data_IF_474332376968
#
_entry.id   IF_474332376968
#
_cell.length_a   1.000
_cell.length_b   1.000
_cell.length_c   1.000
_cell.angle_alpha   90.00
_cell.angle_beta   90.00
_cell.angle_gamma   90.00
#
_symmetry.space_group_name_H-M   'P 1'
#
loop_
_entity.id
_entity.type
_entity.pdbx_description
1 polymer ?
#
# COMPACT_ATOMS: atom_id res chain seq x y z
N UNK A 1 -6.19 -14.77 9.35
CA UNK A 1 -5.45 -15.51 8.82
C UNK A 1 -3.84 -15.60 9.36
N UNK A 2 -4.02 -15.36 10.71
CA UNK A 2 -2.74 -15.51 11.47
C UNK A 2 -0.95 -14.78 10.66
N UNK A 3 -0.69 -13.77 9.72
CA UNK A 3 -0.33 -13.03 8.62
C UNK A 3 -0.25 -11.81 9.58
N UNK A 4 -0.47 -11.71 10.68
CA UNK A 4 -0.69 -10.28 11.35
C UNK A 4 0.61 -10.59 12.56
N UNK A 5 0.97 -9.66 13.19
CA UNK A 5 1.93 -9.61 14.17
C UNK A 5 0.73 -9.88 15.55
N UNK A 6 0.05 -9.28 15.57
CA UNK A 6 -1.21 -9.69 16.48
C UNK A 6 -2.37 -8.68 15.88
N UNK A 7 -3.48 -9.54 16.34
CA UNK A 7 -4.99 -8.73 15.91
C UNK A 7 -5.88 -9.91 16.74
N UNK A 8 -6.93 -9.37 17.33
CA UNK A 8 -8.44 -9.61 18.00
C UNK A 8 -9.77 -9.73 16.90
N UNK A 9 -10.56 -10.49 17.03
CA UNK A 9 -11.96 -10.46 16.69
C UNK A 9 -12.32 -10.72 17.98
N UNK A 10 -13.98 -10.42 17.26
CA UNK A 10 -15.23 -11.13 18.62
C UNK A 10 -15.56 -12.48 17.89
N UNK A 11 -16.12 -13.32 18.97
CA UNK A 11 -16.33 -14.69 18.29
C UNK A 11 -18.49 -14.74 17.66
N UNK A 12 -18.51 -13.81 18.58
CA UNK A 12 -20.44 -13.83 18.29
C UNK A 12 -20.83 -12.36 19.19
N UNK A 13 -22.13 -11.87 19.07
CA UNK A 13 -22.49 -11.14 20.04
C UNK A 13 -22.50 -11.09 21.12
N UNK A 14 -22.27 -12.50 21.98
CA UNK A 14 -22.17 -12.36 23.08
C UNK A 14 -20.55 -11.74 24.02
N UNK A 15 -19.80 -12.11 22.82
CA UNK A 15 -18.44 -11.46 22.82
C UNK A 15 -17.85 -10.06 23.13
N UNK A 16 -18.83 -9.65 21.98
CA UNK A 16 -18.84 -8.34 21.99
C UNK A 16 -19.68 -7.56 22.87
N UNK A 17 -21.09 -7.67 23.64
CA UNK A 17 -21.29 -7.84 24.92
C UNK A 17 -20.33 -7.60 25.97
N UNK A 18 -19.64 -8.76 26.19
CA UNK A 18 -18.66 -8.87 27.48
C UNK A 18 -17.27 -8.65 27.31
N UNK A 19 -17.35 -7.74 25.87
CA UNK A 19 -15.73 -7.71 25.98
C UNK A 19 -14.91 -8.22 25.51
N UNK A 20 -15.38 -9.49 25.23
CA UNK A 20 -14.72 -10.92 25.50
C UNK A 20 -13.38 -10.99 23.98
N UNK A 21 -12.65 -10.55 23.74
CA UNK A 21 -11.45 -10.11 22.80
C UNK A 21 -11.16 -11.82 22.58
N UNK A 22 -10.64 -11.95 21.17
CA UNK A 22 -10.61 -13.74 20.75
C UNK A 22 -8.57 -13.25 20.60
N UNK A 23 -7.95 -13.23 21.00
CA UNK A 23 -6.32 -13.21 20.34
C UNK A 23 -6.01 -13.93 18.88
N UNK A 24 -5.38 -13.47 17.91
CA UNK A 24 -5.04 -13.99 17.00
C UNK A 24 -3.44 -13.49 16.82
N UNK A 25 -2.47 -14.37 16.70
CA UNK A 25 -0.93 -14.48 16.71
C UNK A 25 -0.48 -14.84 15.40
N UNK A 26 0.92 -14.01 15.08
CA UNK A 26 1.46 -14.50 13.91
C UNK A 26 1.62 -16.07 14.52
N UNK A 27 1.20 -16.96 13.15
CA UNK A 27 1.99 -17.89 12.83
C UNK A 27 2.74 -17.78 12.06
N UNK A 28 3.69 -18.42 12.50
CA UNK A 28 4.88 -19.02 12.34
C UNK A 28 5.33 -20.52 11.59
N UNK A 29 6.35 -20.46 10.94
CA UNK A 29 6.69 -22.15 9.80
C UNK A 29 6.58 -23.22 11.50
N UNK A 30 5.48 -24.07 10.60
CA UNK A 30 6.35 -25.45 11.51
C UNK A 30 7.18 -26.29 10.49
N UNK A 31 8.25 -26.68 11.81
CA UNK A 31 9.31 -27.37 10.97
C UNK A 31 8.90 -28.52 10.06
N UNK A 32 9.36 -28.56 8.70
CA UNK A 32 8.90 -29.12 7.44
C UNK A 32 8.22 -28.79 6.75
N UNK A 33 7.36 -27.27 7.44
CA UNK A 33 6.48 -27.09 6.59
C UNK A 33 7.28 -26.24 5.33
N UNK A 34 6.27 -26.37 4.08
CA UNK A 34 6.68 -25.38 3.06
C UNK A 34 5.55 -24.00 2.94
N UNK A 35 6.86 -22.62 2.99
CA UNK A 35 6.56 -21.58 2.88
C UNK A 35 5.36 -20.56 2.28
N UNK A 36 5.73 -21.62 0.90
CA UNK A 36 4.60 -21.08 -0.28
C UNK A 36 3.54 -21.60 0.04
N UNK A 37 2.85 -22.81 0.41
CA UNK A 37 1.34 -23.13 -0.09
C UNK A 37 0.62 -22.05 1.37
N UNK A 38 1.98 -21.93 2.55
CA UNK A 38 0.41 -21.46 4.13
C UNK A 38 0.77 -19.52 2.84
N UNK A 39 2.02 -19.51 2.88
CA UNK A 39 1.71 -17.81 2.66
C UNK A 39 0.87 -17.41 1.28
N UNK A 40 0.62 -18.11 0.34
CA UNK A 40 -0.21 -18.34 -0.65
C UNK A 40 -1.85 -18.51 0.14
N UNK A 41 -2.35 -19.37 0.27
CA UNK A 41 -3.27 -18.96 1.08
C UNK A 41 -3.51 -17.86 2.09
N UNK A 42 -2.97 -17.34 3.20
CA UNK A 42 -3.14 -16.07 3.85
C UNK A 42 -3.09 -15.02 2.64
N UNK A 43 -2.47 -14.69 1.60
CA UNK A 43 -2.35 -13.64 0.75
C UNK A 43 -4.10 -13.72 -0.12
N UNK A 44 -4.15 -14.77 -0.68
CA UNK A 44 -6.60 -15.00 -0.95
C UNK A 44 -7.05 -14.49 0.13
N UNK A 45 -6.70 -15.16 1.16
CA UNK A 45 -7.58 -14.54 2.51
C UNK A 45 -7.61 -13.14 2.53
N UNK A 46 -6.59 -12.39 2.80
CA UNK A 46 -5.93 -10.94 2.81
C UNK A 46 -6.81 -10.01 1.33
N UNK A 47 -6.56 -10.49 0.52
CA UNK A 47 -7.59 -10.59 -1.03
C UNK A 47 -9.00 -10.60 -0.38
N UNK A 48 -9.31 -11.40 -0.14
CA UNK A 48 -11.12 -11.45 0.25
C UNK A 48 -11.47 -10.27 1.19
N UNK A 49 -10.29 -10.04 2.32
CA UNK A 49 -10.66 -9.03 3.63
C UNK A 49 -10.85 -7.99 2.91
N UNK A 50 -9.52 -7.38 1.73
CA UNK A 50 -9.71 -6.26 1.06
C UNK A 50 -11.19 -5.68 0.47
N UNK A 51 -11.45 -7.12 -0.23
CA UNK A 51 -13.20 -6.61 -0.84
C UNK A 51 -13.64 -6.66 0.06
N UNK A 52 -14.01 -7.34 0.72
CA UNK A 52 -14.94 -7.65 1.58
C UNK A 52 -15.00 -5.96 2.62
N UNK A 53 -14.23 -5.28 2.89
CA UNK A 53 -13.93 -3.85 3.31
C UNK A 53 -14.52 -3.19 3.04
N UNK A 54 -14.00 -3.28 1.42
CA UNK A 54 -15.00 -2.15 0.59
C UNK A 54 -16.14 -2.78 0.09
N UNK A 55 -16.48 -3.79 0.23
CA UNK A 55 -18.02 -3.90 -0.01
C UNK A 55 -18.65 -3.38 1.27
N UNK A 56 -18.18 -3.26 2.04
CA UNK A 56 -18.64 -2.88 3.93
C UNK A 56 -19.11 -1.02 3.33
N UNK A 57 -17.89 -0.44 3.39
CA UNK A 57 -17.42 0.77 3.01
C UNK A 57 -18.30 1.41 1.80
N UNK A 58 -18.32 0.73 0.78
CA UNK A 58 -19.81 1.08 -0.26
C UNK A 58 -21.17 0.89 0.42
N UNK A 59 -21.57 -0.30 0.91
CA UNK A 59 -22.93 -0.23 1.41
C UNK A 59 -23.19 0.89 2.25
N UNK A 60 -21.87 1.05 3.50
CA UNK A 60 -22.31 2.28 4.26
C UNK A 60 -22.92 4.02 3.62
N UNK A 61 -21.92 3.67 2.38
CA UNK A 61 -21.81 5.05 1.86
C UNK A 61 -23.17 5.24 1.13
N UNK A 62 -23.74 3.63 0.77
CA UNK A 62 -25.24 3.76 0.25
C UNK A 62 -26.27 3.76 1.33
N UNK A 63 -26.26 4.32 2.52
CA UNK A 63 -26.96 4.42 3.94
C UNK A 63 -26.71 2.75 4.21
N UNK A 64 -26.47 2.34 4.12
CA UNK A 64 -26.79 0.68 4.83
C UNK A 64 -25.91 0.84 6.68
N UNK A 65 -27.40 0.71 7.39
CA UNK A 65 -26.88 0.86 8.30
C UNK A 65 -26.02 -0.25 9.07
N UNK A 66 -24.92 0.16 10.05
CA UNK A 66 -23.86 -0.80 10.41
C UNK A 66 -23.54 -0.51 11.81
N UNK A 67 -23.47 -1.01 12.84
CA UNK A 67 -23.31 -1.17 14.30
C UNK A 67 -21.13 -1.15 14.50
N UNK A 68 -20.79 -0.37 14.96
CA UNK A 68 -19.71 -0.62 14.83
C UNK A 68 -19.58 -1.57 16.44
N UNK A 69 -18.58 -2.46 16.29
CA UNK A 69 -18.16 -3.28 17.66
C UNK A 69 -17.15 -2.53 18.24
N UNK A 70 -16.28 -1.74 18.15
CA UNK A 70 -15.66 -0.80 18.68
C UNK A 70 -16.58 0.65 19.39
N UNK A 71 -17.00 0.36 20.57
CA UNK A 71 -17.42 1.70 21.41
C UNK A 71 -16.53 2.86 21.35
N UNK A 72 -16.31 3.26 19.94
CA UNK A 72 -16.27 4.83 19.54
C UNK A 72 -16.71 5.87 19.03
N UNK A 73 -16.54 7.11 19.64
CA UNK A 73 -17.03 8.10 19.15
C UNK A 73 -17.12 8.55 17.82
N UNK A 74 -17.40 7.70 16.45
CA UNK A 74 -17.04 7.95 15.46
C UNK A 74 -18.71 7.84 14.63
N UNK A 75 -19.51 8.39 14.37
CA UNK A 75 -20.81 7.87 14.12
C UNK A 75 -20.10 7.53 12.71
N UNK A 76 -20.56 6.27 12.08
CA UNK A 76 -20.17 5.77 10.68
C UNK A 76 -21.10 6.36 9.93
N UNK A 77 -22.15 6.91 10.08
CA UNK A 77 -23.13 7.05 9.05
C UNK A 77 -22.61 8.56 8.26
N UNK A 78 -21.65 8.92 9.05
CA UNK A 78 -21.37 9.81 8.25
C UNK A 78 -20.44 9.81 6.73
N UNK A 79 -20.16 8.60 6.82
CA UNK A 79 -19.82 8.05 5.22
C UNK A 79 -20.65 7.89 4.06
N UNK A 80 -22.12 8.16 4.74
CA UNK A 80 -23.24 7.91 3.64
C UNK A 80 -22.81 9.27 2.69
N UNK A 81 -23.43 8.90 1.37
CA UNK A 81 -23.05 9.47 0.23
C UNK A 81 -21.60 10.13 0.25
N UNK A 82 -20.42 9.52 0.63
CA UNK A 82 -19.02 10.28 0.69
C UNK A 82 -17.91 9.77 -0.05
N UNK A 83 -17.99 8.72 -0.60
CA UNK A 83 -17.14 7.74 -1.23
C UNK A 83 -17.49 8.22 -3.35
N UNK A 84 -16.68 8.72 -3.43
CA UNK A 84 -15.78 8.46 -4.96
C UNK A 84 -15.57 6.72 -5.55
N UNK A 85 -17.11 6.47 -5.93
CA UNK A 85 -17.05 4.66 -6.38
C UNK A 85 -16.04 4.66 -7.99
N UNK A 86 -15.73 5.66 -8.51
CA UNK A 86 -15.28 5.54 -9.49
C UNK A 86 -13.61 5.59 -9.25
N UNK A 87 -12.82 6.02 -7.70
CA UNK A 87 -11.83 6.64 -7.62
C UNK A 87 -11.21 5.63 -6.20
N UNK A 88 -11.27 3.91 -6.52
CA UNK A 88 -10.86 3.20 -5.67
C UNK A 88 -9.23 2.61 -5.54
N UNK A 89 -8.59 2.93 -4.68
CA UNK A 89 -7.03 2.25 -4.93
C UNK A 89 -6.71 1.13 -3.74
N UNK A 90 -5.87 0.29 -4.17
CA UNK A 90 -5.43 -0.51 -2.70
C UNK A 90 -3.99 -0.13 -2.80
N UNK A 91 -2.98 -0.30 -1.49
CA UNK A 91 -1.81 0.07 -1.49
C UNK A 91 -1.58 -0.56 -0.39
N UNK A 92 -0.36 -1.16 -0.32
CA UNK A 92 -0.03 -2.38 0.72
C UNK A 92 1.77 -2.52 0.79
N UNK A 93 1.87 -2.58 1.93
CA UNK A 93 3.77 -2.68 2.11
C UNK A 93 4.29 -3.85 2.51
N UNK A 94 5.19 -4.59 1.70
CA UNK A 94 5.70 -5.64 2.03
C UNK A 94 4.63 -6.91 1.42
N UNK A 95 4.26 -7.55 2.44
CA UNK A 95 3.37 -8.66 2.01
C UNK A 95 2.50 -8.11 2.11
N UNK A 96 1.57 -7.32 2.37
CA UNK A 96 0.25 -6.06 1.70
C UNK A 96 0.56 -5.61 -0.05
N UNK A 97 1.97 -5.60 0.22
CA UNK A 97 2.36 -5.64 -1.16
C UNK A 97 1.90 -6.78 -2.43
N UNK A 98 1.93 -7.91 -2.02
CA UNK A 98 1.31 -9.09 -2.71
C UNK A 98 -0.18 -8.95 -2.90
N UNK A 99 -0.80 -8.81 -0.95
CA UNK A 99 -1.81 -8.34 -1.53
C UNK A 99 -2.65 -7.48 -2.17
N UNK A 100 -1.82 -5.94 -2.54
CA UNK A 100 -2.73 -5.40 -3.50
C UNK A 100 -2.82 -6.13 -4.99
N UNK A 101 -1.21 -6.62 -5.41
CA UNK A 101 -1.29 -7.78 -6.40
C UNK A 101 -2.32 -8.76 -6.60
N UNK A 102 -2.59 -9.37 -5.47
CA UNK A 102 -3.39 -10.82 -5.61
C UNK A 102 -5.20 -9.70 -5.53
N UNK A 103 -5.58 -8.91 -4.80
CA UNK A 103 -6.82 -8.01 -5.01
C UNK A 103 -7.03 -7.32 -6.25
N UNK A 104 -6.05 -7.05 -6.86
CA UNK A 104 -6.12 -6.46 -8.06
C UNK A 104 -6.70 -7.98 -9.34
N UNK A 105 -6.25 -8.71 -8.89
CA UNK A 105 -6.51 -10.11 -10.01
C UNK A 105 -8.09 -10.59 -9.47
N UNK A 106 -8.30 -10.30 -8.10
CA UNK A 106 -9.35 -10.82 -8.02
C UNK A 106 -10.54 -9.65 -7.89
N UNK A 107 -11.04 -8.64 -8.11
CA UNK A 107 -11.21 -7.31 -7.90
C UNK A 107 -11.49 -6.07 -8.90
N UNK A 108 -12.17 -5.80 -9.19
CA UNK A 108 -12.38 -5.24 -10.57
C UNK A 108 -12.75 -3.80 -10.35
N UNK A 109 -13.48 -3.34 -9.18
CA UNK A 109 -13.81 -2.32 -8.31
C UNK A 109 -12.44 -1.20 -7.93
N UNK A 110 -11.19 -2.31 -7.71
CA UNK A 110 -10.23 -1.16 -7.50
C UNK A 110 -9.37 -0.73 -8.87
N UNK A 111 -9.16 0.02 -9.21
CA UNK A 111 -8.52 0.87 -10.38
C UNK A 111 -7.51 1.30 -10.52
N UNK A 112 -6.83 1.17 -9.41
CA UNK A 112 -5.09 1.30 -9.53
C UNK A 112 -4.40 0.35 -8.52
N UNK A 113 -3.37 -0.12 -7.89
CA UNK A 113 -2.35 -0.63 -6.95
C UNK A 113 -1.29 -0.04 -6.63
N UNK A 114 -0.96 0.17 -5.24
CA UNK A 114 0.68 1.00 -5.27
C UNK A 114 1.07 -0.34 -4.19
N UNK A 115 2.29 -1.19 -4.63
CA UNK A 115 2.98 -2.00 -3.95
C UNK A 115 4.45 -0.99 -3.23
N UNK A 116 4.23 -1.01 -2.20
CA UNK A 116 5.35 -0.63 -1.49
C UNK A 116 6.01 -1.64 -0.85
N UNK A 117 7.41 -1.77 -1.61
CA UNK A 117 8.25 -2.64 -1.41
C UNK A 117 7.94 -4.00 -1.32
N UNK A 118 7.14 -4.78 -2.08
CA UNK A 118 6.44 -5.72 -1.99
C UNK A 118 7.33 -6.83 -2.36
N UNK A 119 6.81 -8.07 -1.16
CA UNK A 119 6.87 -9.66 -0.80
C UNK A 119 6.63 -9.91 -1.72
N UNK A 120 7.03 -10.92 -2.99
CA UNK A 120 6.28 -11.02 -4.13
C UNK A 120 5.98 -13.11 -3.86
N UNK A 121 6.99 -13.37 -2.73
CA UNK A 121 6.73 -14.78 -2.62
C UNK A 121 5.57 -15.82 -2.41
N UNK A 122 4.58 -14.63 -1.83
CA UNK A 122 3.17 -15.49 -1.38
C UNK A 122 1.96 -15.54 -3.18
N UNK A 123 2.67 -15.21 -4.13
CA UNK A 123 2.04 -14.61 -5.39
C UNK A 123 2.04 -15.60 -6.19
N UNK A 124 0.81 -16.51 -6.41
CA UNK A 124 0.93 -17.46 -7.40
C UNK A 124 1.26 -17.01 -9.18
N UNK A 125 1.74 -18.13 -10.02
CA UNK A 125 1.70 -17.80 -11.04
C UNK A 125 1.14 -17.06 -11.89
N UNK A 126 -0.11 -17.80 -11.82
CA UNK A 126 -1.51 -17.67 -12.33
C UNK A 126 -1.43 -15.81 -12.30
N UNK A 127 -1.42 -15.49 -11.21
CA UNK A 127 -1.84 -14.26 -10.92
C UNK A 127 -1.38 -13.02 -11.87
N UNK A 128 0.07 -12.66 -12.10
CA UNK A 128 0.95 -12.45 -12.87
C UNK A 128 0.31 -11.68 -13.95
N UNK A 129 -0.47 -12.62 -14.91
CA UNK A 129 -1.53 -12.36 -16.10
C UNK A 129 -2.86 -11.71 -15.59
N UNK A 130 -3.53 -11.67 -14.85
CA UNK A 130 -4.96 -11.56 -14.13
C UNK A 130 -4.87 -10.01 -13.84
N UNK A 131 -3.72 -8.89 -13.71
CA UNK A 131 -3.67 -7.77 -13.18
C UNK A 131 -4.32 -6.51 -14.31
N UNK A 132 -5.40 -6.52 -14.64
CA UNK A 132 -5.41 -5.37 -15.98
C UNK A 132 -5.34 -4.05 -15.11
N UNK A 133 -5.24 -3.48 -14.10
CA UNK A 133 -5.35 -2.28 -13.54
C UNK A 133 -3.65 -1.47 -13.50
N UNK A 134 -3.73 -0.24 -13.32
CA UNK A 134 -2.41 0.12 -13.53
C UNK A 134 -1.74 -0.08 -11.69
N UNK A 135 -0.59 -0.30 -12.00
CA UNK A 135 0.23 -0.78 -10.48
C UNK A 135 1.53 -0.42 -10.57
N UNK A 136 1.82 -0.09 -9.37
CA UNK A 136 3.19 1.28 -9.39
C UNK A 136 3.84 0.49 -7.86
N UNK A 137 5.06 0.34 -8.64
CA UNK A 137 6.32 -0.12 -7.39
C UNK A 137 6.80 0.80 -6.63
N UNK A 138 6.98 0.71 -5.41
CA UNK A 138 7.92 1.72 -5.01
C UNK A 138 8.86 1.24 -3.89
N UNK A 139 9.95 0.22 -4.19
CA UNK A 139 10.75 -0.28 -3.25
C UNK A 139 12.01 0.56 -2.77
N UNK A 140 12.61 -0.43 -1.58
CA UNK A 140 13.32 0.17 -1.09
C UNK A 140 14.99 -0.70 -1.37
N UNK A 141 16.17 0.21 -2.17
CA UNK A 141 17.22 -0.48 -2.34
C UNK A 141 17.86 -1.68 -1.71
N UNK A 142 17.71 -1.58 0.09
CA UNK A 142 18.32 -2.52 0.92
C UNK A 142 17.51 -4.08 0.92
N UNK A 143 15.99 -3.84 0.95
CA UNK A 143 15.04 -5.13 0.83
C UNK A 143 14.89 -5.91 -0.44
N UNK A 144 15.44 -5.18 -1.55
CA UNK A 144 15.18 -6.36 -2.61
C UNK A 144 16.52 -7.12 -2.89
N UNK A 145 15.81 -8.46 -3.53
CA UNK A 145 16.79 -9.39 -3.99
C UNK A 145 16.62 -10.08 -5.20
N UNK A 146 17.42 -10.59 -5.53
CA UNK A 146 17.14 -11.11 -7.68
C UNK A 146 16.03 -11.57 -7.52
N UNK A 147 15.85 -12.32 -6.76
CA UNK A 147 14.57 -13.50 -7.17
C UNK A 147 13.09 -13.10 -7.09
N UNK A 148 13.32 -12.14 -6.04
CA UNK A 148 12.07 -11.18 -5.48
C UNK A 148 11.77 -10.11 -7.04
N UNK A 149 12.81 -9.47 -7.08
CA UNK A 149 12.86 -8.56 -8.49
C UNK A 149 12.18 -9.08 -10.02
N UNK A 150 12.72 -10.70 -10.02
CA UNK A 150 12.58 -11.38 -11.28
C UNK A 150 10.68 -11.49 -11.21
N UNK A 151 10.33 -12.17 -10.03
CA UNK A 151 8.64 -11.92 -9.77
C UNK A 151 8.10 -10.71 -9.99
N UNK A 152 8.67 -9.09 -9.64
CA UNK A 152 7.86 -8.42 -9.74
C UNK A 152 7.93 -7.94 -11.18
N UNK A 153 9.08 -8.35 -12.11
CA UNK A 153 9.11 -7.90 -13.71
C UNK A 153 7.94 -8.96 -14.45
N UNK A 154 7.67 -10.19 -13.42
CA UNK A 154 6.20 -11.11 -14.36
C UNK A 154 5.43 -10.25 -14.76
N UNK A 155 4.76 -8.99 -13.60
CA UNK A 155 3.87 -8.12 -13.78
C UNK A 155 3.94 -7.29 -14.70
N UNK A 156 5.47 -7.26 -15.51
CA UNK A 156 5.56 -6.07 -16.45
C UNK A 156 4.86 -6.84 -17.90
N UNK A 157 3.95 -6.49 -18.32
CA UNK A 157 3.09 -6.77 -19.47
C UNK A 157 3.28 -6.14 -20.62
N UNK A 158 3.29 -5.95 -21.99
CA UNK A 158 3.03 -5.10 -22.87
C UNK A 158 1.62 -3.86 -23.07
N UNK A 159 1.18 -4.52 -22.89
CA UNK A 159 -0.24 -3.98 -22.86
C UNK A 159 -0.64 -3.39 -21.25
N UNK A 160 0.11 -3.22 -20.07
CA UNK A 160 -0.02 -3.07 -18.91
C UNK A 160 0.11 -2.09 -18.55
N UNK A 161 0.11 -0.80 -17.79
CA UNK A 161 0.36 -0.14 -17.31
C UNK A 161 1.35 -0.13 -16.13
N UNK A 162 2.57 -0.29 -16.17
CA UNK A 162 3.46 -0.39 -14.75
C UNK A 162 4.39 0.47 -14.40
N UNK A 163 4.20 0.94 -13.51
CA UNK A 163 6.09 1.74 -12.64
C UNK A 163 6.43 0.83 -11.76
N UNK A 164 8.26 1.38 -11.89
CA UNK A 164 8.48 0.71 -10.60
C UNK A 164 9.86 2.26 -10.29
N UNK A 165 10.03 2.49 -8.83
CA UNK A 165 10.78 3.26 -8.69
C UNK A 165 11.77 2.38 -7.68
N UNK A 166 12.79 3.24 -7.16
CA UNK A 166 13.38 2.65 -5.87
C UNK A 166 13.99 3.51 -5.28
N UNK A 167 13.44 3.61 -4.19
CA UNK A 167 14.38 4.82 -3.44
C UNK A 167 16.02 4.46 -2.58
N UNK A 168 16.96 5.32 -2.70
CA UNK A 168 18.19 4.74 -2.04
C UNK A 168 18.40 5.47 -0.72
N UNK A 169 19.06 5.02 0.39
CA UNK A 169 19.41 4.08 1.44
C UNK A 169 19.32 5.75 2.13
N UNK A 170 18.34 6.98 2.23
CA UNK A 170 17.50 7.72 3.48
C UNK A 170 16.90 7.42 4.35
N UNK A 171 16.04 6.84 3.36
CA UNK A 171 14.86 6.13 4.13
C UNK A 171 14.43 4.73 4.36
N UNK A 172 14.53 4.39 5.44
CA UNK A 172 14.28 3.28 6.24
C UNK A 172 12.75 3.37 6.82
N UNK A 173 12.02 4.03 6.10
CA UNK A 173 10.60 4.81 6.60
C UNK A 173 9.31 4.05 5.66
N UNK A 174 9.19 3.22 5.76
CA UNK A 174 7.84 2.64 4.34
C UNK A 174 6.93 2.09 5.86
N UNK A 175 7.61 2.16 7.36
CA UNK A 175 6.65 1.48 8.40
C UNK A 175 6.58 2.49 9.20
N UNK A 176 5.45 2.62 10.47
CA UNK A 176 5.08 4.00 11.54
C UNK A 176 6.51 3.47 12.42
N UNK A 177 6.74 2.58 12.16
CA UNK A 177 7.93 2.33 13.51
C UNK A 177 9.53 3.48 13.51
N UNK A 178 9.73 3.91 12.15
CA UNK A 178 10.67 4.85 12.33
C UNK A 178 10.37 5.89 12.80
N UNK A 179 9.53 6.53 13.25
CA UNK A 179 9.08 7.47 14.09
C UNK A 179 9.20 7.08 15.49
N UNK A 180 9.36 6.30 15.98
CA UNK A 180 9.45 5.52 17.30
C UNK A 180 11.05 5.38 17.93
N UNK A 181 11.87 5.47 17.34
CA UNK A 181 13.18 5.74 17.36
C UNK A 181 13.92 7.36 17.56
N UNK A 182 13.48 7.39 18.74
CA UNK A 182 14.75 8.70 19.43
C UNK A 182 15.08 9.79 18.81
N UNK A 183 14.23 11.21 19.28
CA UNK A 183 14.45 12.32 18.93
C UNK A 183 15.79 12.69 17.92
N UNK A 184 17.18 12.25 18.44
CA UNK A 184 18.73 12.65 17.74
C UNK A 184 18.75 12.46 16.20
N UNK A 185 18.04 11.09 16.15
CA UNK A 185 18.32 10.78 14.62
C UNK A 185 17.49 12.13 13.63
N UNK A 186 16.32 12.86 13.82
CA UNK A 186 15.63 13.84 13.29
C UNK A 186 16.60 15.10 12.66
N UNK A 187 17.33 15.43 14.14
CA UNK A 187 17.97 16.59 13.80
C UNK A 187 19.40 16.56 12.51
N UNK A 188 19.84 15.44 11.88
CA UNK A 188 20.63 14.82 11.25
C UNK A 188 20.21 14.95 9.84
N UNK A 189 18.96 15.18 9.67
CA UNK A 189 18.25 15.16 8.02
C UNK A 189 18.08 16.53 7.78
N UNK A 190 17.58 17.56 8.68
CA UNK A 190 17.29 18.89 8.55
C UNK A 190 18.36 19.81 7.48
N UNK A 191 19.45 19.45 7.35
CA UNK A 191 20.68 20.10 7.01
C UNK A 191 21.32 19.68 5.39
N UNK A 192 20.45 19.10 4.84
CA UNK A 192 21.06 19.06 3.21
C UNK A 192 20.05 18.74 2.26
N UNK A 193 19.70 19.47 1.23
CA UNK A 193 19.45 20.35 -0.03
C UNK A 193 19.44 18.97 -0.92
N UNK A 194 18.39 18.82 -1.56
CA UNK A 194 17.98 17.63 -2.17
C UNK A 194 18.47 18.00 -3.71
N UNK A 195 18.79 16.48 -4.76
CA UNK A 195 18.95 16.44 -5.75
C UNK A 195 18.27 15.31 -6.09
N UNK A 196 17.04 15.52 -7.25
CA UNK A 196 16.23 14.58 -7.82
C UNK A 196 17.00 14.11 -8.93
N UNK A 197 17.49 13.28 -9.26
CA UNK A 197 17.64 11.97 -10.82
C UNK A 197 17.05 11.50 -11.43
N UNK A 198 16.72 12.19 -12.38
CA UNK A 198 15.87 11.44 -13.72
C UNK A 198 16.34 11.00 -14.52
N UNK A 199 16.52 9.85 -15.35
CA UNK A 199 17.09 9.50 -16.17
C UNK A 199 16.72 9.74 -17.04
N UNK A 200 17.67 10.11 -18.51
CA UNK A 200 17.76 10.48 -19.81
C UNK A 200 17.38 12.03 -20.43
N UNK A 201 17.77 12.92 -19.63
CA UNK A 201 17.74 14.29 -20.49
C UNK A 201 19.14 15.35 -19.72
N UNK A 202 20.08 15.08 -21.22
CA UNK A 202 21.29 15.64 -21.37
C UNK A 202 21.24 17.27 -20.63
N UNK A 203 20.44 17.85 -19.56
CA UNK A 203 20.83 19.16 -19.23
C UNK A 203 20.61 19.22 -17.79
N UNK A 204 21.37 20.17 -17.61
CA UNK A 204 22.06 20.63 -16.00
C UNK A 204 20.84 20.44 -15.26
N UNK A 205 21.43 20.04 -13.65
CA UNK A 205 20.93 19.71 -12.62
C UNK A 205 20.15 21.42 -12.51
N UNK A 206 18.58 21.11 -12.40
CA UNK A 206 18.28 22.16 -11.71
C UNK A 206 18.24 22.38 -9.80
N UNK A 207 18.45 23.62 -9.49
CA UNK A 207 18.34 23.88 -8.16
C UNK A 207 17.54 24.23 -7.39
N UNK A 208 16.55 23.83 -6.65
CA UNK A 208 15.75 24.67 -5.68
C UNK A 208 16.14 25.29 -4.91
N UNK A 209 15.76 26.14 -4.63
CA UNK A 209 15.78 26.93 -2.80
C UNK A 209 14.47 27.39 -3.11
N UNK A 210 14.47 27.45 -1.38
CA UNK A 210 12.67 28.00 -1.01
C UNK A 210 12.42 29.46 -1.18
N UNK A 211 11.51 29.89 -1.63
CA UNK A 211 11.29 31.27 -0.86
C UNK A 211 10.29 32.39 -2.28
N UNK A 212 9.43 32.62 -2.66
CA UNK A 212 8.45 33.97 -3.11
C UNK A 212 9.05 34.52 -4.46
N UNK A 213 7.88 34.09 -5.70
CA UNK A 213 7.68 35.87 -6.24
C UNK A 213 8.31 36.29 -6.94
N UNK A 214 8.50 36.42 -8.55
CA UNK A 214 7.52 37.17 -9.43
C UNK A 214 8.40 38.09 -10.66
N UNK A 215 7.68 38.04 -11.85
CA UNK A 215 7.75 38.62 -13.23
C UNK A 215 8.57 37.71 -14.19
N UNK A 216 7.74 37.76 -15.29
CA UNK A 216 7.94 37.62 -16.73
C UNK A 216 8.99 36.80 -17.72
N UNK A 217 8.78 36.86 -18.94
CA UNK A 217 7.88 36.49 -19.89
C UNK A 217 7.48 35.62 -20.89
N UNK A 218 6.73 35.38 -22.09
CA UNK A 218 5.83 34.35 -22.58
C UNK A 218 6.40 33.70 -23.13
N UNK A 219 5.90 32.36 -23.03
CA UNK A 219 5.97 31.30 -24.11
C UNK A 219 6.59 30.24 -23.49
N UNK A 220 6.33 29.23 -22.68
CA UNK A 220 6.40 28.11 -22.79
C UNK A 220 4.97 27.52 -21.55
N UNK A 221 4.34 26.36 -22.10
CA UNK A 221 3.81 26.13 -21.29
C UNK A 221 4.27 24.56 -20.49
N UNK A 222 4.38 24.86 -19.73
CA UNK A 222 4.82 23.82 -18.26
C UNK A 222 3.84 23.06 -17.83
N UNK A 223 2.93 21.77 -18.13
CA UNK A 223 1.93 21.30 -17.37
C UNK A 223 2.29 20.96 -15.77
N UNK A 224 1.71 21.73 -14.94
CA UNK A 224 2.02 21.31 -13.56
C UNK A 224 1.45 20.28 -13.17
N UNK A 225 1.81 19.10 -12.86
CA UNK A 225 1.09 17.91 -12.00
C UNK A 225 1.20 17.99 -10.85
N UNK A 226 0.89 19.10 -9.86
CA UNK A 226 0.70 18.82 -8.39
C UNK A 226 -0.01 17.66 -7.56
N UNK A 227 0.91 16.84 -7.10
CA UNK A 227 0.44 15.72 -6.27
C UNK A 227 0.08 17.04 -4.60
N UNK A 228 -0.48 17.16 -4.68
CA UNK A 228 -0.77 17.54 -2.83
C UNK A 228 -1.23 16.19 -1.90
N UNK A 229 -0.16 15.99 -0.97
CA UNK A 229 -0.61 15.06 0.04
C UNK A 229 -1.78 15.98 0.87
#
# INVERSE_FOLDING_TARGET
>A
DGSASSTYYFKDQSAVETGSKSWLYLRTLKRGEEEFPLRNEQVRQRAKECSQALSLILDIDHGRPVTNVLDLEFDVEQLKDSIDRDKIAVIGHSFGGATVIQTLSEDQRFRCGIALDAWMLPIGDEVYSRIPQPLFFINLERFQYPSNIIRIKKCFLPDRERKMITINEMLQKLSFFCFCLKPDLLRRAEKRQWEILVPGSNSRPLHWKQGVLTTGPPGESLERVCFNL
#
